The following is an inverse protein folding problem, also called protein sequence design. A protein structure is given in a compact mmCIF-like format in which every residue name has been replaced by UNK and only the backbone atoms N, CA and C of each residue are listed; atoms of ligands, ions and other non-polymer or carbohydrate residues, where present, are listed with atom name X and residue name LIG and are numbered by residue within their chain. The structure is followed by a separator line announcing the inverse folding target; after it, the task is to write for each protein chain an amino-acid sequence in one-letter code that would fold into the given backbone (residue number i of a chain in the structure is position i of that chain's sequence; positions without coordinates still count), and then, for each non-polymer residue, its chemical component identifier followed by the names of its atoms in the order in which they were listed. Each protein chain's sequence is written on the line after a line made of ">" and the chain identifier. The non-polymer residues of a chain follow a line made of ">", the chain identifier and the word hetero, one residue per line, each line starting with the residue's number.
data_IF_541494948504
#
_entry.id   IF_541494948504
#
_cell.length_a   1.000
_cell.length_b   1.000
_cell.length_c   1.000
_cell.angle_alpha   90.00
_cell.angle_beta   90.00
_cell.angle_gamma   90.00
#
_symmetry.space_group_name_H-M   'P 1'
#
loop_
_entity.id
_entity.type
_entity.pdbx_description
1 polymer ?
#
# COMPACT_ATOMS: atom_id res chain seq x y z
N UNK A 1 -5.26 13.06 19.78
CA UNK A 1 -6.37 12.64 18.52
C UNK A 1 -6.58 11.05 18.97
N UNK A 2 -7.66 10.47 19.40
CA UNK A 2 -7.81 9.32 20.06
C UNK A 2 -9.09 8.93 19.49
N UNK A 3 -9.28 7.50 19.13
CA UNK A 3 -10.62 7.15 18.67
C UNK A 3 -12.15 7.88 18.94
N UNK A 4 -12.69 8.37 18.47
CA UNK A 4 -13.94 9.23 18.58
C UNK A 4 -13.90 10.39 19.42
N UNK A 5 -12.50 11.55 19.31
CA UNK A 5 -12.38 12.46 19.76
C UNK A 5 -13.13 13.35 18.61
N UNK A 6 -14.11 14.46 19.19
CA UNK A 6 -14.54 15.58 18.02
C UNK A 6 -13.63 16.88 18.19
N UNK A 7 -13.07 16.84 16.93
CA UNK A 7 -11.81 18.04 16.51
C UNK A 7 -12.83 18.96 15.54
N UNK A 8 -12.32 20.48 15.29
CA UNK A 8 -12.28 21.20 14.18
C UNK A 8 -13.39 22.13 15.14
N UNK A 9 -14.00 23.10 14.35
CA UNK A 9 -15.02 24.29 14.87
C UNK A 9 -16.32 24.06 14.96
N UNK A 10 -16.54 22.57 14.49
CA UNK A 10 -17.87 22.27 14.98
C UNK A 10 -18.95 23.30 13.94
N UNK A 11 -18.58 23.68 12.84
CA UNK A 11 -19.26 24.39 11.52
C UNK A 11 -19.05 23.50 10.08
N UNK A 12 -19.76 23.30 9.94
CA UNK A 12 -19.82 22.49 7.98
C UNK A 12 -20.50 20.57 8.43
N UNK A 13 -20.27 20.28 7.43
CA UNK A 13 -20.61 19.08 7.59
C UNK A 13 -20.29 18.02 8.48
N UNK A 14 -20.23 16.94 9.40
CA UNK A 14 -20.21 15.98 9.56
C UNK A 14 -19.45 15.13 8.56
N UNK A 15 -17.59 14.88 8.84
CA UNK A 15 -16.76 13.94 8.22
C UNK A 15 -16.17 13.14 9.36
N UNK A 16 -15.88 11.64 8.38
CA UNK A 16 -15.11 10.93 9.27
C UNK A 16 -13.29 11.80 8.84
N UNK A 17 -12.30 11.43 10.00
CA UNK A 17 -11.16 11.93 9.98
C UNK A 17 -9.95 9.96 10.60
N UNK A 18 -9.58 9.82 9.51
CA UNK A 18 -8.23 9.10 9.51
C UNK A 18 -6.94 9.67 9.22
N UNK A 19 -5.93 9.57 10.52
CA UNK A 19 -4.87 10.56 10.77
C UNK A 19 -3.80 9.51 11.08
N UNK A 20 -2.67 9.59 10.63
CA UNK A 20 -1.18 9.28 10.77
C UNK A 20 -0.17 9.94 10.85
N UNK A 21 -0.53 11.08 12.10
CA UNK A 21 0.81 12.41 12.74
C UNK A 21 1.71 11.96 12.16
N UNK A 22 2.43 10.98 11.91
CA UNK A 22 4.03 10.57 12.14
C UNK A 22 3.96 8.54 11.29
N UNK A 23 3.92 8.34 9.86
CA UNK A 23 3.72 7.31 9.26
C UNK A 23 5.36 7.39 9.20
N UNK A 24 5.96 5.78 9.84
CA UNK A 24 7.10 5.92 9.61
C UNK A 24 7.86 6.10 10.89
N UNK A 25 7.24 6.61 12.05
CA UNK A 25 8.20 6.85 13.20
C UNK A 25 10.01 6.41 13.12
N UNK A 26 10.59 5.17 12.74
CA UNK A 26 11.46 4.84 12.81
C UNK A 26 12.04 5.49 11.13
N UNK A 27 11.51 6.13 10.20
CA UNK A 27 12.29 6.34 9.35
C UNK A 27 12.28 7.34 9.65
N UNK A 28 11.67 8.67 10.40
CA UNK A 28 11.56 9.67 10.74
C UNK A 28 13.04 9.83 11.54
N UNK A 29 13.23 9.12 12.56
CA UNK A 29 14.03 9.20 13.73
C UNK A 29 15.21 8.88 12.79
N UNK A 30 15.67 8.23 11.78
CA UNK A 30 17.12 8.14 10.99
C UNK A 30 17.11 8.62 10.29
N UNK A 31 16.33 9.69 9.87
CA UNK A 31 16.26 10.37 8.60
C UNK A 31 16.51 9.40 7.29
N UNK A 32 15.66 8.47 7.30
CA UNK A 32 15.43 7.72 6.03
C UNK A 32 14.16 8.02 5.13
N UNK A 33 14.15 8.06 3.62
CA UNK A 33 13.25 8.50 2.97
C UNK A 33 12.21 7.70 3.32
N UNK A 34 10.81 8.48 2.73
CA UNK A 34 9.20 8.27 3.25
C UNK A 34 8.80 8.24 4.50
N UNK A 35 9.06 9.23 5.24
CA UNK A 35 8.21 9.67 6.66
C UNK A 35 7.31 10.61 6.18
N UNK A 36 5.93 10.06 6.39
CA UNK A 36 4.88 10.94 6.22
C UNK A 36 4.07 11.57 7.18
N UNK A 37 3.22 12.82 6.75
CA UNK A 37 2.13 12.82 7.95
C UNK A 37 1.04 12.84 7.15
N UNK A 38 -0.21 12.25 7.40
CA UNK A 38 -1.04 11.82 6.76
C UNK A 38 -2.13 12.03 6.91
N UNK A 39 -3.20 12.56 6.66
CA UNK A 39 -4.91 12.98 6.64
C UNK A 39 -5.51 12.56 5.61
N UNK A 40 -6.62 12.07 6.09
CA UNK A 40 -7.86 11.61 5.23
C UNK A 40 -9.21 12.18 5.60
N UNK A 41 -9.95 12.66 4.99
CA UNK A 41 -11.13 13.31 5.18
C UNK A 41 -12.37 12.42 4.10
N UNK A 42 -13.15 11.67 5.12
CA UNK A 42 -14.57 11.37 4.11
C UNK A 42 -15.99 12.08 4.21
N UNK A 43 -16.81 11.49 3.84
CA UNK A 43 -18.05 11.83 4.27
C UNK A 43 -17.93 11.05 5.46
N UNK A 44 -19.33 11.35 6.36
CA UNK A 44 -19.48 10.60 7.55
C UNK A 44 -19.40 8.82 7.33
N UNK A 45 -19.28 8.03 8.14
CA UNK A 45 -19.23 6.90 7.65
C UNK A 45 -18.99 5.87 6.20
N UNK A 46 -18.13 6.54 5.99
CA UNK A 46 -17.18 6.31 4.37
C UNK A 46 -15.99 5.53 5.09
N UNK A 47 -15.63 5.56 5.97
CA UNK A 47 -13.85 5.55 6.41
C UNK A 47 -14.50 3.98 7.08
N UNK A 48 -13.67 3.27 6.61
CA UNK A 48 -13.83 1.44 7.57
C UNK A 48 -13.39 1.41 8.91
N UNK A 49 -14.06 1.38 9.86
CA UNK A 49 -13.71 1.10 11.41
C UNK A 49 -12.57 -0.28 11.19
N UNK A 50 -11.30 0.14 11.47
CA UNK A 50 -10.16 -1.09 11.34
C UNK A 50 -9.57 -0.61 12.92
N UNK A 51 -9.93 -2.05 13.53
CA UNK A 51 -9.11 -2.04 14.63
C UNK A 51 -7.50 -2.02 14.44
N UNK A 52 -6.61 -1.75 15.58
CA UNK A 52 -5.39 -1.57 15.18
C UNK A 52 -4.56 -2.92 15.20
N UNK A 53 -5.13 -3.81 13.73
CA UNK A 53 -4.48 -5.13 13.97
C UNK A 53 -3.89 -4.90 12.65
N UNK A 54 -3.20 -6.24 12.30
CA UNK A 54 -2.52 -6.76 10.83
C UNK A 54 -3.98 -6.69 9.73
N UNK A 55 -3.25 -6.36 8.47
CA UNK A 55 -4.03 -6.21 7.71
C UNK A 55 -3.06 -6.96 6.36
N UNK A 56 -3.85 -7.84 5.55
CA UNK A 56 -3.12 -8.21 4.37
C UNK A 56 -3.68 -7.36 3.42
N UNK A 57 -2.26 -7.02 2.24
CA UNK A 57 -2.99 -6.18 1.40
C UNK A 57 -2.80 -6.24 -0.02
N UNK A 58 -3.23 -6.14 -0.89
CA UNK A 58 -2.89 -6.18 -2.70
C UNK A 58 -3.18 -5.25 -3.20
N UNK A 59 -2.40 -4.35 -3.92
CA UNK A 59 -2.94 -2.87 -4.29
C UNK A 59 -2.12 -2.80 -5.63
N UNK A 60 -2.36 -1.88 -6.74
CA UNK A 60 -1.82 -1.67 -8.12
C UNK A 60 -2.59 0.05 -8.43
N UNK A 61 -1.91 0.42 -8.92
CA UNK A 61 -2.29 1.77 -9.89
C UNK A 61 -3.73 1.78 -10.64
N UNK A 62 -3.91 3.01 -11.01
CA UNK A 62 -5.25 3.14 -11.89
C UNK A 62 -4.83 2.72 -13.25
N UNK A 63 -5.94 2.63 -14.54
CA UNK A 63 -5.70 2.41 -15.46
C UNK A 63 -5.58 0.73 -16.06
N UNK A 64 -6.10 -0.23 -14.87
CA UNK A 64 -6.06 -1.13 -15.42
C UNK A 64 -7.88 -1.88 -15.22
N UNK A 65 -8.58 -2.73 -15.49
CA UNK A 65 -9.80 -3.12 -15.33
C UNK A 65 -10.28 -3.42 -13.90
N UNK A 66 -11.18 -3.15 -12.92
CA UNK A 66 -11.64 -3.89 -12.04
C UNK A 66 -11.34 -5.01 -12.13
N UNK A 67 -11.22 -5.96 -10.63
CA UNK A 67 -10.82 -7.11 -10.49
C UNK A 67 -9.48 -7.56 -10.84
N UNK A 68 -8.99 -7.08 -11.26
CA UNK A 68 -7.72 -7.64 -11.98
C UNK A 68 -6.75 -8.03 -10.86
N UNK A 69 -6.52 -7.89 -9.74
CA UNK A 69 -5.57 -9.02 -8.42
C UNK A 69 -7.19 -8.57 -7.37
N UNK A 70 -6.90 -10.12 -6.82
CA UNK A 70 -7.30 -10.75 -5.94
C UNK A 70 -6.31 -11.32 -4.79
N UNK A 71 -6.77 -11.11 -3.75
CA UNK A 71 -6.12 -11.03 -2.32
C UNK A 71 -5.63 -12.49 -1.90
N UNK A 72 -7.11 -13.62 -2.52
CA UNK A 72 -6.96 -14.95 -2.21
C UNK A 72 -6.03 -15.64 -3.61
N UNK A 73 -5.33 -14.70 -4.52
CA UNK A 73 -4.75 -15.64 -5.35
C UNK A 73 -3.55 -15.57 -5.29
N UNK A 74 -2.54 -16.33 -5.66
CA UNK A 74 -1.33 -16.94 -5.51
C UNK A 74 -0.75 -15.54 -6.15
N UNK A 75 0.69 -14.83 -5.60
CA UNK A 75 1.61 -13.88 -5.67
C UNK A 75 1.73 -13.56 -7.24
N UNK A 76 2.04 -15.15 -7.99
CA UNK A 76 2.62 -15.87 -8.87
C UNK A 76 0.91 -15.48 -10.02
N UNK A 77 -0.19 -15.34 -9.82
CA UNK A 77 -1.35 -15.06 -10.28
C UNK A 77 -1.60 -13.65 -10.84
N UNK A 78 -1.03 -12.81 -9.80
CA UNK A 78 -1.45 -11.34 -9.75
C UNK A 78 -0.28 -10.96 -10.44
N UNK A 79 0.98 -11.46 -10.43
CA UNK A 79 2.01 -10.81 -10.94
C UNK A 79 1.37 -11.27 -12.62
N UNK A 80 1.31 -12.37 -13.32
CA UNK A 80 0.95 -12.69 -14.53
C UNK A 80 -0.14 -12.09 -15.04
N UNK A 81 -1.50 -11.72 -14.12
CA UNK A 81 -2.16 -10.90 -14.97
C UNK A 81 -1.88 -9.14 -14.82
N UNK A 82 -1.40 -8.85 -13.86
CA UNK A 82 -0.39 -7.62 -14.24
C UNK A 82 -0.04 -7.15 -15.13
N UNK A 83 1.36 -8.02 -15.40
CA UNK A 83 1.84 -8.17 -16.87
C UNK A 83 1.50 -8.14 -17.93
N UNK A 84 0.42 -9.18 -17.80
CA UNK A 84 -0.35 -9.24 -18.82
C UNK A 84 -1.48 -7.95 -19.34
N UNK A 85 -1.79 -7.20 -18.51
CA UNK A 85 -2.94 -6.03 -18.84
C UNK A 85 -1.58 -4.96 -18.82
N UNK A 86 -0.58 -5.18 -18.42
CA UNK A 86 0.29 -4.06 -18.57
C UNK A 86 1.08 -3.80 -19.85
N UNK A 87 1.11 -5.28 -20.73
CA UNK A 87 1.55 -5.60 -21.82
C UNK A 87 3.10 -5.99 -21.66
N UNK A 88 3.36 -6.24 -20.98
CA UNK A 88 4.66 -6.20 -20.13
C UNK A 88 5.19 -7.87 -19.84
N UNK A 89 6.59 -8.03 -19.50
CA UNK A 89 6.85 -9.93 -18.88
C UNK A 89 6.85 -9.81 -17.60
N UNK A 90 6.76 -10.15 -17.02
CA UNK A 90 6.53 -11.03 -15.44
C UNK A 90 7.92 -10.42 -14.98
N UNK A 91 9.15 -10.32 -15.21
CA UNK A 91 10.23 -9.68 -15.16
C UNK A 91 10.16 -8.24 -14.86
N UNK A 92 9.26 -7.40 -15.91
CA UNK A 92 9.07 -5.97 -15.66
C UNK A 92 8.63 -5.06 -15.14
N UNK A 93 7.75 -6.27 -14.05
CA UNK A 93 6.97 -5.62 -12.80
C UNK A 93 7.79 -5.68 -11.40
N UNK A 94 7.74 -4.87 -10.72
CA UNK A 94 8.64 -4.49 -9.54
C UNK A 94 7.40 -4.56 -8.69
N UNK A 95 7.71 -5.59 -8.11
CA UNK A 95 6.94 -5.58 -6.20
C UNK A 95 7.29 -4.92 -5.14
N UNK A 96 6.33 -3.93 -4.63
CA UNK A 96 7.14 -3.49 -3.67
C UNK A 96 6.38 -4.17 -2.13
N UNK A 97 7.71 -4.19 -1.04
CA UNK A 97 6.87 -5.35 -0.35
C UNK A 97 7.82 -4.64 1.12
N UNK A 98 7.02 -5.04 2.67
CA UNK A 98 8.26 -4.84 4.01
C UNK A 98 8.69 -5.83 3.80
N UNK A 99 10.13 -5.22 4.84
CA UNK A 99 11.24 -6.73 5.06
C UNK A 99 11.13 -7.17 6.06
N UNK A 100 10.54 -8.08 6.17
CA UNK A 100 9.44 -8.65 7.52
C UNK A 100 10.15 -10.04 7.56
N UNK A 101 10.49 -10.70 8.49
CA UNK A 101 10.08 -12.34 8.94
C UNK A 101 9.02 -12.87 8.03
N UNK A 102 7.83 -12.47 8.41
CA UNK A 102 6.66 -12.93 8.19
C UNK A 102 6.36 -12.90 6.25
N UNK A 103 7.33 -11.89 5.97
CA UNK A 103 6.94 -12.39 4.36
C UNK A 103 8.32 -12.78 3.87
N UNK A 104 9.06 -13.68 3.95
CA UNK A 104 9.89 -14.66 3.39
C UNK A 104 8.94 -15.22 2.78
N UNK A 105 7.91 -15.96 2.64
CA UNK A 105 7.33 -17.04 1.76
C UNK A 105 6.95 -15.93 0.88
N UNK A 106 6.56 -14.93 0.93
CA UNK A 106 5.85 -14.06 -0.24
C UNK A 106 6.89 -13.43 -0.97
N UNK A 107 8.05 -13.08 -0.44
CA UNK A 107 9.22 -12.97 -1.29
C UNK A 107 9.89 -13.63 -1.61
N UNK A 108 9.31 -14.70 -1.53
CA UNK A 108 10.59 -15.85 -2.44
C UNK A 108 9.39 -16.19 -3.20
N UNK A 109 8.02 -16.69 -2.92
CA UNK A 109 7.01 -16.70 -4.20
C UNK A 109 7.06 -15.51 -4.90
N UNK A 110 7.06 -14.22 -4.89
CA UNK A 110 7.52 -13.16 -6.02
C UNK A 110 8.72 -13.49 -6.76
N UNK A 111 9.73 -13.89 -6.11
CA UNK A 111 11.21 -13.61 -6.96
C UNK A 111 11.13 -14.84 -7.55
N UNK A 112 10.35 -16.31 -7.58
CA UNK A 112 10.09 -17.42 -8.35
C UNK A 112 9.31 -17.32 -9.17
N UNK A 113 8.59 -16.09 -10.00
CA UNK A 113 7.62 -15.11 -11.06
C UNK A 113 8.83 -14.67 -11.75
N UNK A 114 9.94 -14.14 -11.31
CA UNK A 114 10.88 -13.44 -12.47
C UNK A 114 10.79 -12.02 -11.70
N UNK A 115 9.09 -11.31 -11.28
CA UNK A 115 9.41 -10.27 -10.96
C UNK A 115 10.49 -9.30 -10.03
N UNK A 116 10.91 -8.06 -10.03
CA UNK A 116 11.61 -7.71 -8.83
C UNK A 116 10.96 -7.22 -8.03
N UNK A 117 11.98 -6.61 -6.79
CA UNK A 117 11.14 -6.69 -5.44
C UNK A 117 12.05 -5.09 -4.97
N UNK A 118 10.98 -4.34 -4.64
CA UNK A 118 11.88 -2.78 -3.83
C UNK A 118 11.13 -3.75 -2.14
N UNK A 119 11.88 -3.86 -1.36
CA UNK A 119 11.85 -4.05 -0.33
C UNK A 119 12.12 -3.06 0.74
N UNK A 120 10.80 -2.59 1.47
CA UNK A 120 10.96 -1.34 2.07
C UNK A 120 11.29 -1.56 3.71
N UNK A 121 11.60 -0.69 4.89
CA UNK A 121 12.39 -1.26 6.24
C UNK A 121 10.89 -0.62 6.76
N UNK A 122 9.59 -0.06 6.62
CA UNK A 122 8.76 0.75 7.13
C UNK A 122 8.33 1.87 5.82
N UNK A 123 6.20 1.93 6.10
CA UNK A 123 6.04 3.24 5.39
C UNK A 123 4.87 2.24 3.96
N UNK A 124 4.33 1.20 4.42
CA UNK A 124 3.09 0.63 3.90
C UNK A 124 2.21 1.83 2.87
N UNK A 125 1.61 2.87 3.84
CA UNK A 125 1.16 3.99 3.29
C UNK A 125 2.01 4.02 2.16
N UNK A 126 2.60 4.71 2.21
CA UNK A 126 3.79 5.46 0.94
C UNK A 126 4.02 4.12 -0.32
N UNK A 127 4.56 3.15 0.30
CA UNK A 127 4.82 1.60 -0.37
C UNK A 127 3.20 1.17 -1.31
N UNK A 128 1.56 1.54 -0.78
CA UNK A 128 0.76 1.41 -1.65
C UNK A 128 0.04 2.74 -2.61
N UNK A 129 1.09 4.13 -1.84
CA UNK A 129 0.31 5.38 -3.02
C UNK A 129 1.39 5.08 -4.00
N UNK A 130 2.51 4.65 -3.54
CA UNK A 130 3.27 4.63 -4.93
C UNK A 130 2.98 4.29 -6.33
N UNK A 131 2.46 3.21 -5.78
CA UNK A 131 1.73 1.87 -6.98
C UNK A 131 0.85 2.88 -7.68
N UNK A 132 0.12 3.92 -7.95
CA UNK A 132 -0.61 4.65 -8.45
C UNK A 132 0.36 6.01 -9.36
N UNK A 133 1.76 5.68 -9.26
CA UNK A 133 2.54 6.19 -10.53
C UNK A 133 3.76 5.16 -10.57
N UNK A 134 3.67 4.49 -11.04
CA UNK A 134 4.24 3.43 -11.35
C UNK A 134 5.80 3.61 -12.26
N UNK A 135 5.63 4.90 -13.09
CA UNK A 135 6.48 5.47 -14.22
C UNK A 135 7.76 6.55 -13.55
N UNK A 136 6.90 6.98 -12.82
CA UNK A 136 7.90 7.98 -11.84
C UNK A 136 8.41 6.84 -11.06
N UNK A 137 7.67 6.06 -9.91
CA UNK A 137 8.23 5.27 -8.71
C UNK A 137 9.05 4.25 -8.77
N UNK A 138 8.51 3.39 -10.23
CA UNK A 138 9.00 2.35 -10.61
C UNK A 138 8.38 0.80 -9.83
N UNK A 139 7.27 1.23 -9.16
CA UNK A 139 6.26 0.02 -8.17
C UNK A 139 5.23 -0.12 -8.65
N UNK A 140 5.14 -1.47 -9.13
CA UNK A 140 3.53 -1.43 -10.39
C UNK A 140 2.57 -2.03 -9.11
N UNK A 141 3.35 -2.70 -7.98
CA UNK A 141 1.92 -3.45 -7.11
C UNK A 141 2.94 -3.72 -5.81
N UNK A 142 1.95 -3.75 -4.49
CA UNK A 142 2.20 -3.18 -3.24
C UNK A 142 1.73 -4.94 -2.72
N UNK A 143 2.25 -5.40 -2.34
CA UNK A 143 2.53 -7.09 -1.27
C UNK A 143 2.63 -6.87 -0.16
N UNK A 144 1.76 -7.77 1.08
CA UNK A 144 2.16 -7.87 2.38
C UNK A 144 1.28 -7.66 3.06
#
# INVERSE_FOLDING_TARGET
>A
LYIGEEVGTGKGPAVDIALDPLEGTTICAKNLPNALAVIAIAEKGSLLFAPDVYMDKIAIGPGYPEGLIDIDASPAENLANLAKAKGVAVSDITACILDRPRHAKLIDAVRATGAAIRLIGDGDVAGVIHTTDPDETGIDIYLG
#
